data_IF_766916026855
#
_entry.id   IF_766916026855
#
_cell.length_a   1.000
_cell.length_b   1.000
_cell.length_c   1.000
_cell.angle_alpha   90.00
_cell.angle_beta   90.00
_cell.angle_gamma   90.00
#
_symmetry.space_group_name_H-M   'P 1'
#
loop_
_entity.id
_entity.type
_entity.pdbx_description
1 polymer ?
#
# COMPACT_ATOMS: atom_id res chain seq x y z
N UNK A 1 -52.31 -13.24 4.73
CA UNK A 1 -51.89 -14.13 3.64
C UNK A 1 -51.62 -13.38 2.29
N UNK A 2 -50.44 -12.46 2.17
CA UNK A 2 -49.57 -11.67 1.07
C UNK A 2 -48.18 -11.44 1.04
N UNK A 3 -47.80 -11.64 0.11
CA UNK A 3 -45.95 -12.06 -0.57
C UNK A 3 -45.25 -12.95 -0.87
N UNK A 4 -46.20 -13.77 -1.75
CA UNK A 4 -45.16 -14.15 -2.19
C UNK A 4 -44.89 -13.95 -3.72
N UNK A 5 -45.15 -12.62 -4.38
CA UNK A 5 -44.98 -11.75 -5.57
C UNK A 5 -43.40 -11.65 -5.95
N UNK A 6 -42.81 -11.27 -4.89
CA UNK A 6 -41.25 -10.65 -5.40
C UNK A 6 -40.23 -11.56 -5.99
N UNK A 7 -40.30 -12.66 -5.39
CA UNK A 7 -38.96 -13.88 -5.79
C UNK A 7 -39.43 -14.87 -6.94
N UNK A 8 -40.58 -14.40 -6.99
CA UNK A 8 -41.52 -14.79 -8.70
C UNK A 8 -40.66 -14.39 -9.98
N UNK A 9 -40.41 -13.13 -9.60
CA UNK A 9 -40.20 -12.10 -10.76
C UNK A 9 -38.69 -12.48 -11.48
N UNK A 10 -37.96 -12.09 -10.16
CA UNK A 10 -36.47 -12.38 -10.24
C UNK A 10 -36.04 -13.81 -10.75
N UNK A 11 -36.65 -14.43 -10.44
CA UNK A 11 -36.68 -15.89 -10.73
C UNK A 11 -36.80 -17.08 -12.55
N UNK A 12 -37.64 -15.81 -12.75
CA UNK A 12 -38.19 -15.85 -14.46
C UNK A 12 -37.20 -15.14 -14.67
N UNK A 13 -36.62 -14.06 -14.95
CA UNK A 13 -34.96 -13.19 -15.79
C UNK A 13 -33.94 -13.61 -15.39
N UNK A 14 -34.08 -14.75 -14.35
CA UNK A 14 -32.54 -15.64 -13.96
C UNK A 14 -32.61 -16.78 -14.92
N UNK A 15 -33.92 -17.22 -15.24
CA UNK A 15 -34.15 -18.15 -16.15
C UNK A 15 -34.08 -17.78 -17.92
N UNK A 16 -34.51 -16.73 -18.33
CA UNK A 16 -34.75 -16.69 -19.83
C UNK A 16 -33.08 -15.88 -19.79
N UNK A 17 -32.29 -15.66 -19.17
CA UNK A 17 -31.12 -14.85 -19.08
C UNK A 17 -29.86 -16.54 -19.58
N UNK A 18 -30.39 -17.70 -19.47
CA UNK A 18 -29.50 -18.71 -19.55
C UNK A 18 -28.90 -19.57 -20.99
N UNK A 19 -29.49 -18.68 -21.99
CA UNK A 19 -29.25 -19.41 -23.28
C UNK A 19 -28.20 -18.04 -24.03
N UNK A 20 -27.99 -16.66 -23.28
CA UNK A 20 -27.77 -15.82 -24.41
C UNK A 20 -26.14 -16.09 -24.08
N UNK A 21 -25.58 -16.05 -25.10
CA UNK A 21 -24.00 -16.04 -25.16
C UNK A 21 -24.07 -14.72 -24.74
N UNK A 22 -23.18 -14.73 -22.96
CA UNK A 22 -22.15 -13.55 -22.94
C UNK A 22 -21.54 -13.00 -23.57
N UNK A 23 -20.69 -11.89 -23.22
CA UNK A 23 -19.85 -11.16 -23.95
C UNK A 23 -18.06 -11.67 -23.23
N UNK A 24 -17.87 -11.90 -24.20
CA UNK A 24 -16.59 -12.33 -23.32
C UNK A 24 -15.54 -11.21 -23.56
N UNK A 25 -14.88 -10.70 -22.63
CA UNK A 25 -13.53 -9.47 -23.10
C UNK A 25 -12.75 -9.94 -23.79
N UNK A 26 -12.18 -9.28 -24.82
CA UNK A 26 -11.50 -9.13 -25.40
C UNK A 26 -9.75 -10.02 -24.77
N UNK A 27 -9.28 -11.27 -25.70
CA UNK A 27 -8.49 -11.22 -25.41
C UNK A 27 -6.91 -10.55 -24.54
N UNK A 28 -6.64 -9.30 -25.54
CA UNK A 28 -6.18 -8.54 -24.78
C UNK A 28 -6.03 -7.80 -23.64
N UNK A 29 -7.58 -7.63 -23.78
CA UNK A 29 -8.18 -6.84 -22.47
C UNK A 29 -7.86 -7.63 -21.17
N UNK A 30 -8.15 -8.50 -21.22
CA UNK A 30 -7.87 -9.86 -20.30
C UNK A 30 -6.18 -10.65 -19.51
N UNK A 31 -5.36 -10.21 -20.80
CA UNK A 31 -4.09 -9.86 -20.12
C UNK A 31 -3.64 -8.74 -19.50
N UNK A 32 -4.60 -7.65 -20.25
CA UNK A 32 -3.63 -6.50 -19.64
C UNK A 32 -4.33 -6.48 -17.99
N UNK A 33 -4.95 -6.37 -17.71
CA UNK A 33 -6.14 -6.74 -16.57
C UNK A 33 -5.06 -7.82 -15.52
N UNK A 34 -4.94 -8.70 -15.98
CA UNK A 34 -3.73 -9.69 -15.02
C UNK A 34 -2.80 -9.15 -14.89
N UNK A 35 -1.65 -8.36 -15.96
CA UNK A 35 -0.95 -7.87 -16.10
C UNK A 35 -0.71 -6.88 -15.20
N UNK A 36 -1.72 -5.72 -14.88
CA UNK A 36 -1.52 -5.29 -14.17
C UNK A 36 -2.07 -5.26 -12.46
N UNK A 37 -2.90 -6.20 -12.42
CA UNK A 37 -3.36 -6.47 -11.12
C UNK A 37 -1.80 -7.24 -10.29
N UNK A 38 -1.50 -8.33 -11.06
CA UNK A 38 -0.31 -8.89 -10.98
C UNK A 38 0.90 -8.07 -10.22
N UNK A 39 1.20 -7.00 -11.37
CA UNK A 39 2.41 -5.61 -10.72
C UNK A 39 1.67 -4.66 -9.70
N UNK A 40 0.43 -4.75 -9.20
CA UNK A 40 0.25 -4.26 -8.37
C UNK A 40 0.25 -4.51 -6.93
N UNK A 41 -0.04 -6.05 -6.91
CA UNK A 41 0.17 -7.13 -6.14
C UNK A 41 1.61 -7.23 -5.56
N UNK A 42 2.57 -7.17 -6.60
CA UNK A 42 4.18 -7.31 -6.45
C UNK A 42 4.74 -6.15 -5.90
N UNK A 43 4.27 -4.45 -6.20
CA UNK A 43 4.41 -3.40 -5.71
C UNK A 43 4.04 -3.37 -4.20
N UNK A 44 2.58 -3.61 -3.89
CA UNK A 44 2.24 -3.42 -3.03
C UNK A 44 2.67 -4.59 -1.73
N UNK A 45 3.28 -5.44 -2.13
CA UNK A 45 4.47 -6.77 -1.10
C UNK A 45 5.58 -5.51 -1.13
N UNK A 46 6.07 -4.99 -2.19
CA UNK A 46 7.26 -4.71 -1.71
C UNK A 46 7.38 -3.07 -1.31
N UNK A 47 6.39 -2.26 -1.44
CA UNK A 47 6.05 -1.50 -0.22
C UNK A 47 5.56 -1.88 1.44
N UNK A 48 4.92 -2.86 1.58
CA UNK A 48 5.01 -2.96 2.51
C UNK A 48 5.93 -3.98 3.37
N UNK A 49 6.73 -4.39 2.50
CA UNK A 49 8.05 -4.91 3.19
C UNK A 49 8.91 -3.66 3.53
N UNK A 50 8.99 -2.92 2.76
CA UNK A 50 10.09 -1.61 3.01
C UNK A 50 9.07 -0.81 4.34
N UNK A 51 7.80 -0.79 4.44
CA UNK A 51 7.44 0.00 5.33
C UNK A 51 7.46 -0.96 6.71
N UNK A 52 7.44 -1.95 6.85
CA UNK A 52 7.65 -2.72 8.06
C UNK A 52 8.99 -2.61 8.34
N UNK A 53 10.14 -2.86 7.55
CA UNK A 53 11.62 -2.29 8.13
C UNK A 53 11.55 -1.16 8.51
N UNK A 54 10.75 -0.36 7.96
CA UNK A 54 11.23 1.69 8.76
C UNK A 54 10.44 0.95 10.13
N UNK A 55 9.38 0.80 10.27
CA UNK A 55 8.63 0.84 11.44
C UNK A 55 8.44 -1.03 12.17
N UNK A 56 8.98 -1.91 12.45
CA UNK A 56 9.19 -3.02 13.51
C UNK A 56 7.62 -3.35 14.01
N UNK A 57 7.19 -2.14 14.64
CA UNK A 57 6.01 -2.02 15.20
C UNK A 57 4.72 -2.41 14.20
N UNK A 58 4.27 -3.43 14.49
CA UNK A 58 3.41 -4.07 13.74
C UNK A 58 2.03 -3.21 13.75
N UNK A 59 1.28 -2.81 14.88
CA UNK A 59 0.14 -1.79 14.83
C UNK A 59 0.60 -0.01 14.64
N UNK A 60 1.67 -0.10 14.28
CA UNK A 60 2.07 1.50 13.86
C UNK A 60 2.17 1.40 12.42
N UNK A 61 2.48 0.15 11.73
CA UNK A 61 2.88 -0.19 10.28
C UNK A 61 1.88 0.48 8.77
N UNK A 62 1.36 1.82 8.74
CA UNK A 62 0.45 2.08 7.46
C UNK A 62 1.04 1.19 6.57
N UNK A 63 -0.63 1.09 5.72
CA UNK A 63 -0.67 0.45 4.57
C UNK A 63 -0.05 0.88 3.49
N UNK A 64 0.31 0.24 2.55
CA UNK A 64 1.33 0.43 1.52
C UNK A 64 0.29 2.17 0.30
N UNK A 65 -0.85 1.71 0.68
CA UNK A 65 -2.24 2.59 0.34
C UNK A 65 -2.45 3.24 1.17
N UNK A 66 -2.14 3.99 2.34
CA UNK A 66 -2.63 4.97 3.29
C UNK A 66 -1.86 6.54 2.69
N UNK A 67 -2.45 7.53 3.02
CA UNK A 67 -1.89 8.79 3.18
C UNK A 67 -1.12 9.55 4.40
N UNK A 68 -1.22 8.01 5.17
CA UNK A 68 -1.49 8.78 6.73
C UNK A 68 0.60 8.61 7.39
N UNK A 69 0.52 9.45 7.51
CA UNK A 69 1.97 10.14 8.05
C UNK A 69 1.72 9.41 9.79
N UNK A 70 2.52 8.46 10.15
CA UNK A 70 2.20 7.65 11.89
C UNK A 70 3.01 9.26 12.43
N UNK A 71 2.14 10.34 12.73
CA UNK A 71 2.29 11.70 13.81
C UNK A 71 3.05 11.01 15.22
N UNK A 72 2.42 9.88 15.55
CA UNK A 72 2.59 9.06 16.55
C UNK A 72 3.56 7.75 16.65
N UNK A 73 4.49 8.24 16.57
CA UNK A 73 5.85 7.42 16.55
C UNK A 73 6.11 5.89 17.89
N UNK A 74 5.42 5.04 18.32
CA UNK A 74 6.01 3.96 19.20
C UNK A 74 7.32 4.31 20.28
N UNK A 75 8.42 4.79 18.72
CA UNK A 75 9.66 4.72 18.99
C UNK A 75 9.92 6.40 19.98
N UNK A 76 9.31 7.62 19.95
CA UNK A 76 8.87 8.59 21.04
C UNK A 76 9.07 7.87 22.11
N UNK A 77 8.02 6.47 21.96
CA UNK A 77 7.81 6.25 23.80
C UNK A 77 9.08 5.39 24.00
N UNK A 78 9.62 4.40 23.26
CA UNK A 78 10.68 3.65 23.66
C UNK A 78 12.18 4.77 23.99
N UNK A 79 12.54 5.56 23.33
CA UNK A 79 13.56 6.45 23.31
C UNK A 79 13.42 7.17 24.70
N UNK A 80 11.75 7.63 24.92
CA UNK A 80 11.91 8.42 25.97
C UNK A 80 12.21 7.45 27.27
N UNK A 81 11.07 6.27 27.09
CA UNK A 81 11.58 5.06 28.60
C UNK A 81 12.61 4.77 28.71
N UNK A 82 13.34 5.07 27.29
CA UNK A 82 14.97 4.23 27.80
C UNK A 82 15.64 5.39 28.25
N UNK A 83 15.67 6.60 27.90
CA UNK A 83 16.08 7.55 28.58
C UNK A 83 15.42 7.53 29.98
N UNK A 84 14.62 7.75 30.23
CA UNK A 84 13.76 7.51 31.51
C UNK A 84 14.54 6.36 32.52
N UNK A 85 14.70 5.24 31.99
CA UNK A 85 15.12 4.56 32.90
C UNK A 85 17.42 4.76 33.05
N UNK A 86 17.61 5.35 31.89
CA UNK A 86 18.84 5.72 32.49
C UNK A 86 18.72 6.44 33.23
N UNK A 87 18.24 8.07 33.18
CA UNK A 87 18.03 8.67 34.49
C UNK A 87 17.54 8.06 36.11
N UNK A 88 16.80 7.31 35.72
CA UNK A 88 16.26 6.53 37.19
C UNK A 88 17.48 5.29 38.12
N UNK A 89 18.25 5.16 36.66
CA UNK A 89 19.64 4.28 36.80
C UNK A 89 20.69 5.01 37.94
N UNK A 90 20.85 6.46 36.50
CA UNK A 90 22.05 7.27 37.46
C UNK A 90 22.12 7.94 38.62
N UNK A 91 20.79 7.69 39.58
CA UNK A 91 20.84 7.27 41.29
C UNK A 91 21.86 6.73 41.62
N UNK A 92 22.19 5.42 41.02
CA UNK A 92 22.99 4.57 41.77
C UNK A 92 24.28 4.49 41.23
N UNK A 93 24.95 5.12 39.88
CA UNK A 93 26.10 4.52 39.85
C UNK A 93 26.74 5.97 39.10
N UNK A 94 26.23 7.18 39.63
CA UNK A 94 27.23 8.47 39.81
C UNK A 94 28.65 8.81 38.65
N UNK A 95 28.20 8.24 37.67
CA UNK A 95 28.75 8.42 36.39
C UNK A 95 28.40 9.27 35.08
N UNK A 96 28.50 10.82 35.41
CA UNK A 96 27.50 11.68 34.31
C UNK A 96 28.25 11.81 33.05
N UNK A 97 29.38 11.19 33.23
CA UNK A 97 30.08 11.02 31.67
C UNK A 97 29.38 10.08 30.71
N UNK A 98 28.92 8.54 32.04
CA UNK A 98 28.08 7.61 30.88
C UNK A 98 26.81 8.08 30.96
N UNK A 99 25.98 8.69 31.63
CA UNK A 99 25.08 9.68 31.44
C UNK A 99 24.77 10.12 30.00
N UNK A 100 26.13 11.44 30.12
CA UNK A 100 25.79 12.44 28.64
C UNK A 100 25.93 11.20 27.67
N UNK A 101 26.93 10.38 27.38
CA UNK A 101 27.00 9.00 26.27
C UNK A 101 25.61 8.40 26.19
N UNK A 102 25.41 7.85 27.29
CA UNK A 102 23.96 7.58 27.17
C UNK A 102 22.74 7.84 26.15
N UNK A 103 22.68 9.39 26.99
CA UNK A 103 21.78 10.18 26.48
C UNK A 103 22.15 10.64 24.67
N UNK A 104 22.93 11.06 24.72
CA UNK A 104 23.90 11.02 23.46
C UNK A 104 23.01 10.20 22.27
N UNK A 105 23.82 8.85 22.57
CA UNK A 105 23.70 8.35 21.80
C UNK A 105 21.82 7.63 21.66
N UNK A 106 21.28 7.76 22.89
CA UNK A 106 19.93 7.66 22.64
C UNK A 106 18.91 8.50 21.74
N UNK A 107 19.29 9.91 22.15
CA UNK A 107 19.19 11.03 20.99
C UNK A 107 19.22 10.55 19.30
N UNK A 108 20.42 10.53 19.26
CA UNK A 108 20.81 10.34 17.86
C UNK A 108 20.49 8.73 17.22
N UNK A 109 20.21 8.08 17.72
CA UNK A 109 19.87 7.02 17.86
C UNK A 109 18.29 7.22 16.91
N UNK A 110 17.57 7.38 17.89
CA UNK A 110 16.02 7.74 17.85
C UNK A 110 16.00 8.92 16.94
N UNK A 111 16.55 9.98 16.72
CA UNK A 111 16.80 10.98 15.20
C UNK A 111 17.32 9.95 13.91
N UNK A 112 17.75 9.10 13.90
CA UNK A 112 18.56 8.23 12.72
C UNK A 112 17.03 7.44 12.45
N UNK A 113 16.00 6.93 13.58
CA UNK A 113 14.77 6.52 12.86
C UNK A 113 13.85 7.31 12.16
N UNK A 114 13.97 8.11 12.89
CA UNK A 114 12.66 9.02 12.68
C UNK A 114 13.18 9.89 11.41
N UNK A 115 14.38 10.14 11.10
CA UNK A 115 15.01 10.56 9.54
C UNK A 115 14.52 9.39 8.78
N UNK A 116 15.00 8.22 8.91
CA UNK A 116 15.46 7.05 8.10
C UNK A 116 13.00 6.60 7.27
N UNK A 117 12.52 7.15 8.62
CA UNK A 117 11.28 6.96 8.25
C UNK A 117 10.85 7.69 7.30
N UNK A 118 11.03 8.81 7.59
CA UNK A 118 10.24 10.24 6.92
C UNK A 118 11.28 9.77 5.30
N UNK A 119 12.53 9.91 5.28
CA UNK A 119 13.30 9.94 4.20
C UNK A 119 12.58 8.57 3.01
N UNK A 120 12.95 7.69 3.80
CA UNK A 120 12.09 6.36 3.13
C UNK A 120 10.95 6.53 2.87
N UNK A 121 9.67 7.06 3.76
CA UNK A 121 8.34 7.34 2.93
C UNK A 121 8.45 8.21 1.57
N UNK A 122 9.42 9.62 1.64
CA UNK A 122 9.34 10.14 0.01
C UNK A 122 10.53 9.58 -0.42
N UNK A 123 10.99 8.18 -0.69
CA UNK A 123 11.96 7.45 -1.51
C UNK A 123 10.60 6.59 -1.88
N UNK A 124 9.43 5.63 -1.45
CA UNK A 124 8.92 5.47 -2.06
C UNK A 124 7.47 5.89 -2.64
N UNK A 125 7.49 7.05 -2.61
CA UNK A 125 6.49 8.20 -3.15
C UNK A 125 6.25 7.89 -4.33
N UNK A 126 6.86 7.46 -5.60
CA UNK A 126 6.02 7.01 -6.89
C UNK A 126 5.33 5.89 -7.21
N UNK A 127 5.79 4.62 -5.98
CA UNK A 127 4.90 3.13 -6.00
C UNK A 127 4.33 3.38 -5.44
N UNK A 128 3.69 4.22 -4.17
CA UNK A 128 2.56 4.19 -3.40
C UNK A 128 1.46 5.56 -3.89
N UNK A 129 2.14 6.25 -5.06
CA UNK A 129 0.85 7.39 -5.74
C UNK A 129 0.75 6.39 -6.64
N UNK A 130 1.98 5.58 -7.69
CA UNK A 130 0.54 4.30 -8.58
C UNK A 130 -0.16 3.74 -8.07
N UNK A 131 -0.31 3.36 -6.84
CA UNK A 131 -1.01 2.22 -5.83
C UNK A 131 -2.38 3.01 -5.72
N UNK A 132 -2.29 4.07 -5.18
CA UNK A 132 -3.20 5.35 -4.77
C UNK A 132 -4.31 5.67 -5.84
N UNK A 133 -3.67 6.25 -6.93
CA UNK A 133 -3.83 7.40 -8.06
C UNK A 133 -4.31 5.90 -9.52
N UNK A 134 -2.95 5.44 -10.21
CA UNK A 134 -3.26 5.14 -11.32
C UNK A 134 -3.76 3.85 -11.35
N UNK A 135 -3.96 2.97 -10.47
CA UNK A 135 -3.59 1.58 -10.28
C UNK A 135 -5.73 1.94 -9.76
N UNK A 136 -6.15 2.70 -8.90
CA UNK A 136 -7.51 2.63 -8.25
C UNK A 136 -8.20 3.19 -9.78
N UNK A 137 -7.63 4.20 -10.41
CA UNK A 137 -8.49 4.59 -11.85
C UNK A 137 -8.36 3.09 -12.72
N UNK A 138 -7.04 2.79 -12.76
CA UNK A 138 -7.22 1.40 -13.66
C UNK A 138 -8.71 0.56 -13.50
N UNK A 139 -8.57 0.00 -11.71
CA UNK A 139 -9.51 -0.55 -11.28
C UNK A 139 -11.27 -0.27 -11.41
N UNK A 140 -11.46 1.11 -11.21
CA UNK A 140 -12.54 2.08 -11.52
C UNK A 140 -12.17 1.59 -13.28
N UNK A 141 -11.71 1.74 -13.91
CA UNK A 141 -12.31 1.26 -15.26
C UNK A 141 -12.97 -0.10 -15.46
N UNK A 142 -12.04 -0.85 -14.62
CA UNK A 142 -12.19 -2.73 -14.60
C UNK A 142 -13.99 -2.70 -14.75
N UNK A 143 -14.17 -2.18 -13.27
CA UNK A 143 -15.33 -2.36 -12.62
C UNK A 143 -16.64 -1.54 -13.95
N UNK A 144 -16.21 -0.58 -14.42
CA UNK A 144 -17.24 0.20 -15.35
C UNK A 144 -17.20 -0.77 -16.74
N UNK A 145 -16.16 -1.60 -16.94
CA UNK A 145 -16.09 -2.55 -18.06
C UNK A 145 -17.20 -3.49 -17.94
N UNK A 146 -16.79 -3.90 -16.60
CA UNK A 146 -17.87 -5.28 -16.48
C UNK A 146 -19.49 -5.06 -16.19
N UNK A 147 -19.54 -3.67 -15.65
CA UNK A 147 -20.81 -2.71 -15.49
C UNK A 147 -21.79 -2.77 -17.27
N UNK A 148 -20.34 -2.33 -18.42
CA UNK A 148 -20.94 -1.88 -19.19
C UNK A 148 -20.97 -3.58 -20.57
N UNK A 149 -20.20 -4.36 -19.66
CA UNK A 149 -20.45 -6.39 -20.20
C UNK A 149 -21.87 -6.39 -20.29
N UNK A 150 -22.12 -5.99 -18.80
CA UNK A 150 -23.89 -6.62 -18.18
C UNK A 150 -24.75 -6.16 -18.70
N UNK A 151 -24.68 -4.73 -18.73
CA UNK A 151 -25.59 -4.05 -19.79
C UNK A 151 -26.15 -4.52 -21.21
N UNK A 152 -24.49 -4.46 -21.70
CA UNK A 152 -24.74 -5.05 -23.27
C UNK A 152 -25.30 -6.41 -23.31
N UNK A 153 -25.04 -7.18 -22.45
CA UNK A 153 -25.80 -9.04 -22.48
C UNK A 153 -27.28 -8.49 -22.08
N UNK A 154 -27.51 -7.58 -21.06
CA UNK A 154 -29.18 -7.39 -20.95
C UNK A 154 -29.46 -7.04 -22.43
N UNK A 155 -28.92 -5.90 -22.65
CA UNK A 155 -29.85 -5.51 -23.79
C UNK A 155 -29.89 -6.23 -24.67
N UNK A 156 -28.77 -7.12 -25.43
CA UNK A 156 -28.74 -8.27 -26.01
C UNK A 156 -30.01 -8.92 -26.41
N UNK A 157 -30.22 -9.60 -25.35
CA UNK A 157 -31.45 -10.22 -24.31
C UNK A 157 -32.67 -10.06 -24.81
N UNK A 158 -32.60 -8.33 -24.34
CA UNK A 158 -34.06 -7.69 -24.90
C UNK A 158 -34.46 -7.06 -26.17
N UNK A 159 -33.11 -7.11 -27.09
CA UNK A 159 -33.77 -6.79 -28.53
C UNK A 159 -34.28 -7.46 -29.41
N UNK A 160 -34.56 -8.66 -29.06
CA UNK A 160 -35.39 -9.28 -30.06
C UNK A 160 -36.62 -10.11 -29.35
N UNK A 161 -37.48 -9.21 -29.59
CA UNK A 161 -38.74 -9.53 -29.28
C UNK A 161 -39.71 -11.37 -28.94
N UNK A 162 -39.81 -11.83 -28.20
CA UNK A 162 -39.73 -13.31 -28.05
C UNK A 162 -40.67 -13.85 -28.77
N UNK A 163 -42.01 -13.10 -29.18
CA UNK A 163 -43.28 -13.41 -30.18
C UNK A 163 -43.36 -13.42 -31.55
N UNK A 164 -42.19 -12.22 -32.11
CA UNK A 164 -42.49 -11.52 -32.96
C UNK A 164 -41.09 -11.94 -33.88
N UNK A 165 -39.64 -12.11 -33.33
CA UNK A 165 -38.69 -12.26 -33.89
C UNK A 165 -38.21 -10.97 -34.32
N UNK A 166 -38.67 -9.87 -34.31
CA UNK A 166 -38.27 -8.91 -35.10
C UNK A 166 -37.29 -8.08 -33.75
N UNK A 167 -36.60 -7.30 -34.56
CA UNK A 167 -35.77 -5.74 -33.42
C UNK A 167 -36.61 -5.12 -33.04
N UNK A 168 -36.46 -4.72 -31.85
CA UNK A 168 -36.60 -3.72 -31.18
C UNK A 168 -35.91 -2.68 -31.49
N UNK A 169 -36.01 -1.56 -32.31
CA UNK A 169 -35.42 -0.49 -32.75
C UNK A 169 -34.73 0.20 -31.27
N UNK A 170 -35.63 0.71 -30.61
CA UNK A 170 -35.23 1.79 -29.20
C UNK A 170 -34.03 0.24 -28.72
N UNK A 171 -34.22 -1.28 -28.47
CA UNK A 171 -33.24 -1.59 -27.53
C UNK A 171 -31.92 -1.76 -28.59
N UNK A 172 -32.17 -1.44 -29.83
CA UNK A 172 -30.51 -1.40 -30.36
C UNK A 172 -30.09 -0.44 -30.46
N UNK A 173 -30.68 0.66 -30.58
CA UNK A 173 -29.65 2.32 -29.71
C UNK A 173 -29.21 1.57 -28.30
N UNK A 174 -30.01 1.01 -27.43
CA UNK A 174 -29.57 0.89 -26.44
C UNK A 174 -28.10 0.49 -26.25
N UNK A 175 -29.05 -0.68 -26.92
CA UNK A 175 -27.43 -1.66 -27.38
C UNK A 175 -26.16 -1.22 -27.40
N UNK A 176 -25.97 -0.17 -28.80
CA UNK A 176 -24.96 -0.16 -29.88
C UNK A 176 -24.63 1.10 -28.78
N UNK A 177 -24.83 2.04 -27.37
CA UNK A 177 -25.26 2.55 -26.69
C UNK A 177 -23.87 1.85 -25.64
N UNK A 178 -24.21 0.55 -25.04
CA UNK A 178 -23.56 0.26 -23.91
C UNK A 178 -22.46 -0.40 -24.78
N UNK A 179 -22.34 -0.90 -25.95
CA UNK A 179 -21.31 -1.55 -26.89
C UNK A 179 -20.32 -0.39 -27.17
N UNK A 180 -20.37 1.02 -27.40
CA UNK A 180 -19.13 1.93 -27.26
C UNK A 180 -19.34 2.06 -25.86
N UNK A 181 -19.16 1.83 -24.93
CA UNK A 181 -19.17 2.56 -23.55
C UNK A 181 -18.19 0.83 -22.76
N UNK A 182 -18.62 -0.04 -23.91
CA UNK A 182 -17.27 -1.05 -23.53
C UNK A 182 -16.42 -0.99 -24.63
N UNK A 183 -16.49 -0.65 -26.01
CA UNK A 183 -15.50 -0.55 -26.32
C UNK A 183 -14.05 0.90 -25.59
N UNK A 184 -15.05 1.88 -25.52
CA UNK A 184 -14.53 2.84 -24.47
C UNK A 184 -13.74 2.36 -23.40
N UNK A 185 -14.67 1.51 -22.49
CA UNK A 185 -13.19 1.45 -21.39
C UNK A 185 -12.08 0.17 -21.95
N UNK A 186 -12.53 -0.48 -23.26
CA UNK A 186 -11.88 -1.79 -22.88
C UNK A 186 -10.31 -0.71 -23.87
N UNK A 187 -10.30 0.14 -24.47
CA UNK A 187 -9.51 1.29 -24.96
C UNK A 187 -8.58 1.99 -23.79
N UNK A 188 -9.72 2.09 -22.76
CA UNK A 188 -8.51 3.00 -21.65
C UNK A 188 -7.84 2.23 -20.67
N UNK A 189 -8.20 0.69 -20.68
CA UNK A 189 -7.85 -0.21 -19.93
C UNK A 189 -6.28 -0.72 -20.46
N UNK A 190 -6.00 -0.77 -22.27
CA UNK A 190 -5.11 -1.33 -23.22
C UNK A 190 -4.26 0.33 -23.05
N UNK A 191 -4.39 1.47 -22.71
CA UNK A 191 -3.88 2.46 -22.66
C UNK A 191 -2.95 2.93 -21.47
N UNK A 192 -3.71 2.69 -20.74
CA UNK A 192 -3.11 2.16 -19.27
C UNK A 192 -2.04 1.23 -19.08
N UNK A 193 -2.62 0.25 -19.64
CA UNK A 193 -1.55 -1.43 -19.72
C UNK A 193 -0.31 -0.99 -20.70
N UNK A 194 -0.48 -0.20 -21.94
CA UNK A 194 0.46 0.30 -22.25
C UNK A 194 1.95 0.92 -21.87
N UNK A 195 1.28 2.03 -20.41
CA UNK A 195 2.49 2.84 -19.92
C UNK A 195 2.63 2.07 -19.10
N UNK A 196 2.18 0.41 -18.49
CA UNK A 196 2.94 -0.03 -17.10
C UNK A 196 4.73 -0.27 -17.68
N UNK A 197 5.31 -0.73 -18.52
CA UNK A 197 6.63 -0.65 -18.67
C UNK A 197 7.65 0.32 -18.23
N UNK A 198 6.76 1.10 -18.67
CA UNK A 198 7.24 2.88 -18.23
C UNK A 198 7.48 3.22 -16.49
N UNK A 199 6.30 2.97 -16.14
CA UNK A 199 6.04 3.28 -14.80
C UNK A 199 7.14 2.05 -13.87
N UNK A 200 7.29 0.92 -14.75
CA UNK A 200 8.01 -0.43 -14.20
C UNK A 200 9.65 -0.07 -13.68
N UNK A 201 9.82 0.68 -14.95
CA UNK A 201 11.44 1.47 -14.61
C UNK A 201 11.98 2.27 -13.77
N UNK A 202 10.96 3.33 -13.91
CA UNK A 202 10.21 4.58 -12.57
C UNK A 202 10.31 4.01 -11.33
N UNK A 203 10.03 3.01 -11.06
CA UNK A 203 9.45 2.31 -9.67
C UNK A 203 10.63 1.37 -9.66
N UNK A 204 11.18 0.71 -10.42
CA UNK A 204 12.60 0.17 -10.08
C UNK A 204 13.94 1.33 -9.63
N UNK A 205 13.62 2.14 -10.40
CA UNK A 205 14.62 3.65 -9.77
C UNK A 205 14.76 3.67 -8.43
N UNK A 206 13.44 4.28 -8.47
CA UNK A 206 12.96 4.49 -6.46
C UNK A 206 13.55 3.43 -5.70
N UNK A 207 13.26 2.23 -6.15
CA UNK A 207 13.34 1.20 -5.05
C UNK A 207 15.35 1.08 -4.62
N UNK A 208 15.90 1.56 -6.03
CA UNK A 208 17.00 1.52 -5.89
C UNK A 208 17.69 2.63 -5.15
N UNK A 209 16.80 3.87 -5.29
CA UNK A 209 17.58 5.11 -4.76
C UNK A 209 16.89 4.85 -2.92
N UNK A 210 15.96 3.94 -2.47
CA UNK A 210 15.71 3.79 -1.46
C UNK A 210 17.07 3.02 -0.41
N UNK A 211 18.31 2.27 -1.07
CA UNK A 211 19.31 1.69 -0.81
C UNK A 211 20.03 2.70 0.00
N UNK A 212 20.77 4.17 -0.94
CA UNK A 212 21.21 4.70 0.21
C UNK A 212 20.44 5.17 1.59
N UNK A 213 19.14 5.54 1.18
CA UNK A 213 18.21 5.84 2.92
C UNK A 213 18.79 4.88 3.99
N UNK A 214 18.90 3.22 3.55
CA UNK A 214 18.33 2.67 4.82
C UNK A 214 20.33 2.89 4.99
N UNK A 215 21.89 2.71 3.71
CA UNK A 215 22.89 3.25 4.26
C UNK A 215 22.91 4.09 5.46
N UNK A 216 22.85 5.46 4.86
CA UNK A 216 22.72 6.62 5.90
C UNK A 216 21.76 6.38 7.41
N UNK A 217 20.89 5.71 7.42
CA UNK A 217 20.14 5.46 8.46
C UNK A 217 21.64 4.64 9.39
N UNK A 218 21.81 3.62 8.84
CA UNK A 218 22.64 2.32 9.80
C UNK A 218 24.08 3.27 9.86
N UNK A 219 24.38 4.19 9.03
CA UNK A 219 25.77 4.59 9.36
C UNK A 219 25.77 6.00 10.44
N UNK A 220 24.21 6.76 10.69
CA UNK A 220 24.24 6.84 11.55
C UNK A 220 23.93 6.66 12.85
N UNK A 221 23.27 5.28 13.25
CA UNK A 221 22.72 4.58 14.28
C UNK A 221 24.62 4.28 15.18
N UNK A 222 25.27 3.42 14.26
CA UNK A 222 26.65 2.81 14.29
C UNK A 222 27.53 4.06 14.73
N UNK A 223 27.27 5.13 14.06
CA UNK A 223 27.91 6.26 14.63
C UNK A 223 27.53 7.13 16.27
N UNK A 224 26.54 6.65 16.40
CA UNK A 224 25.95 7.12 17.33
C UNK A 224 26.12 6.25 18.56
N UNK A 225 25.77 4.77 18.75
CA UNK A 225 26.38 3.82 19.31
C UNK A 225 28.07 3.33 19.84
N UNK A 226 28.92 3.83 18.32
CA UNK A 226 30.27 3.58 18.94
C UNK A 226 30.59 4.79 19.75
N UNK A 227 30.06 6.02 19.52
CA UNK A 227 30.47 7.41 20.88
C UNK A 227 30.20 6.13 22.60
N UNK A 228 28.92 5.38 22.72
CA UNK A 228 29.60 4.44 24.05
C UNK A 228 30.16 3.95 24.05
N UNK A 229 30.30 3.18 23.42
CA UNK A 229 32.19 1.92 23.26
C UNK A 229 33.30 2.54 23.63
N UNK A 230 33.26 4.32 23.18
CA UNK A 230 34.57 4.67 23.51
C UNK A 230 34.84 4.69 25.04
N UNK A 231 33.33 4.64 25.78
CA UNK A 231 33.88 4.49 27.18
C UNK A 231 34.26 2.64 27.94
N UNK A 232 33.91 1.86 27.19
CA UNK A 232 34.68 0.40 27.33
C UNK A 232 36.19 0.45 27.86
N UNK A 233 36.94 1.43 27.07
CA UNK A 233 38.52 1.22 27.40
C UNK A 233 38.51 2.57 27.99
N UNK A 234 37.73 3.00 29.19
CA UNK A 234 38.03 3.61 30.45
C UNK A 234 37.94 2.93 31.79
N UNK A 235 38.90 2.61 31.72
CA UNK A 235 38.86 1.75 33.51
C UNK A 235 37.48 1.78 34.38
N UNK A 236 36.85 1.34 35.07
CA UNK A 236 35.60 1.92 35.76
C UNK A 236 36.30 1.33 37.36
N UNK A 237 36.00 3.18 38.24
CA UNK A 237 36.42 2.81 39.24
C UNK A 237 35.67 2.53 39.87
N UNK A 238 36.45 1.24 40.70
CA UNK A 238 35.64 0.23 41.99
C UNK A 238 35.08 1.50 42.94
N UNK A 239 33.96 0.60 42.80
CA UNK A 239 33.09 1.88 44.27
C UNK A 239 33.68 1.81 45.28
N UNK A 240 34.30 3.21 45.88
CA UNK A 240 35.20 2.99 47.19
C UNK A 240 34.48 2.58 48.52
N UNK A 241 33.84 0.81 48.63
CA UNK A 241 33.38 0.82 49.52
C UNK A 241 32.87 2.07 50.45
N UNK A 242 32.09 2.80 51.13
CA UNK A 242 31.84 3.34 51.70
C UNK A 242 31.97 2.28 53.07
N UNK A 243 33.07 3.23 53.43
CA UNK A 243 33.69 3.12 54.94
C UNK A 243 32.80 3.41 55.96
N UNK A 244 31.53 2.57 56.41
CA UNK A 244 31.07 2.80 57.31
C UNK A 244 31.72 2.32 58.42
N UNK A 245 32.51 2.35 59.07
CA UNK A 245 33.21 2.79 60.59
C UNK A 245 34.66 3.02 60.55
#
# INVERSE_FOLDING_TARGET
>A
MVNGGFWGIFKRRSAQNADIKKTSLPPKVKIAINSMNKYADTITAVNEAFLMYMQPSFTDCPKANSEQICEDNATNSTALSVMRMFTAVNGYWNREDLKAHADYALFHTWKATFDFQVDGRKALHFTRSFLAVDYANFKENVDLLEKATTNMDQAKAQMVDQKTGEEIPEKKEEYEEYKKEFERNCAEILAASAKLPERQEEHFKEIINFVPVIETYHLRVVRALGWVSKLKNKSIPTPAHAANK
#
